data_IF_404630075091
#
_entry.id   IF_404630075091
#
_cell.length_a   1.000
_cell.length_b   1.000
_cell.length_c   1.000
_cell.angle_alpha   90.00
_cell.angle_beta   90.00
_cell.angle_gamma   90.00
#
_symmetry.space_group_name_H-M   'P 1'
#
loop_
_entity.id
_entity.type
_entity.pdbx_description
1 polymer ?
#
# COMPACT_ATOMS: atom_id res chain seq x y z
N UNK A 1 20.99 8.98 -18.65
CA UNK A 1 20.95 7.19 -17.17
C UNK A 1 21.65 7.58 -16.11
N UNK A 2 21.05 7.38 -15.01
CA UNK A 2 21.70 8.01 -13.62
C UNK A 2 21.58 6.56 -12.83
N UNK A 3 22.42 6.54 -12.94
CA UNK A 3 22.98 4.87 -11.83
C UNK A 3 22.00 5.09 -10.48
N UNK A 4 21.33 4.49 -10.01
CA UNK A 4 20.66 3.71 -8.90
C UNK A 4 22.04 3.59 -8.26
N UNK A 5 22.97 4.44 -7.30
CA UNK A 5 23.56 4.55 -6.27
C UNK A 5 22.98 3.19 -5.16
N UNK A 6 23.24 2.01 -4.85
CA UNK A 6 22.61 1.10 -4.31
C UNK A 6 23.28 1.78 -2.65
N UNK A 7 21.94 1.96 -1.91
CA UNK A 7 21.80 1.92 -0.68
C UNK A 7 22.26 1.02 -0.08
N UNK A 8 24.04 1.01 0.35
CA UNK A 8 23.85 -0.59 1.50
C UNK A 8 22.88 -0.16 2.63
N UNK A 9 22.18 -0.99 2.56
CA UNK A 9 21.63 -1.29 3.76
C UNK A 9 21.73 -0.65 5.51
N UNK A 10 21.79 0.01 5.56
CA UNK A 10 22.07 0.21 6.81
C UNK A 10 21.88 -0.35 7.93
N UNK A 11 22.57 -0.56 9.56
CA UNK A 11 22.05 -1.52 10.02
C UNK A 11 20.99 -1.66 10.99
N UNK A 12 20.05 -0.02 11.04
CA UNK A 12 19.25 -0.05 10.88
C UNK A 12 17.97 -0.34 10.70
N UNK A 13 18.05 -0.51 9.04
CA UNK A 13 17.68 -0.99 7.68
C UNK A 13 17.39 -2.59 8.51
N UNK A 14 18.32 -3.23 8.73
CA UNK A 14 18.84 -4.70 8.46
C UNK A 14 17.92 -5.19 10.11
N UNK A 15 17.74 -4.18 11.01
CA UNK A 15 16.94 -4.69 12.57
C UNK A 15 15.27 -4.60 11.90
N UNK A 16 15.38 -3.99 11.46
CA UNK A 16 13.75 -3.51 10.61
C UNK A 16 13.15 -4.36 10.00
N UNK A 17 13.99 -4.87 9.11
CA UNK A 17 14.12 -6.25 7.72
C UNK A 17 14.12 -7.43 8.19
N UNK A 18 14.75 -7.68 9.73
CA UNK A 18 15.26 -9.29 11.00
C UNK A 18 13.30 -8.80 11.29
N UNK A 19 12.70 -7.61 11.70
CA UNK A 19 11.60 -7.72 12.53
C UNK A 19 10.23 -8.38 11.45
N UNK A 20 10.74 -7.59 10.36
CA UNK A 20 9.70 -8.05 9.14
C UNK A 20 9.62 -9.17 9.08
N UNK A 21 10.51 -9.75 8.38
CA UNK A 21 10.99 -11.53 8.42
C UNK A 21 10.20 -12.38 9.11
N UNK A 22 10.34 -12.01 10.53
CA UNK A 22 9.50 -12.98 11.26
C UNK A 22 7.80 -12.88 11.61
N UNK A 23 7.15 -12.03 10.56
CA UNK A 23 5.93 -12.26 10.88
C UNK A 23 5.24 -12.61 9.59
N UNK A 24 6.07 -12.99 8.59
CA UNK A 24 5.95 -13.43 7.43
C UNK A 24 5.65 -14.72 6.96
N UNK A 25 5.10 -15.73 6.44
CA UNK A 25 4.92 -16.80 6.71
C UNK A 25 6.03 -17.67 5.57
N UNK A 26 6.74 -18.46 5.81
CA UNK A 26 8.34 -18.78 5.01
C UNK A 26 7.47 -19.93 3.74
N UNK A 27 8.10 -20.00 2.46
CA UNK A 27 7.75 -20.35 1.61
C UNK A 27 7.92 -22.01 1.90
N UNK A 28 6.98 -23.28 1.06
CA UNK A 28 7.57 -24.02 1.63
C UNK A 28 8.57 -24.66 0.72
N UNK A 29 9.54 -25.25 1.59
CA UNK A 29 10.98 -25.97 1.63
C UNK A 29 12.21 -25.19 1.89
N UNK A 30 11.59 -24.02 2.88
CA UNK A 30 12.65 -23.32 3.16
C UNK A 30 12.71 -23.58 4.98
N UNK A 31 13.91 -23.61 5.19
CA UNK A 31 13.87 -24.02 6.88
C UNK A 31 13.77 -22.17 7.31
N UNK A 32 12.66 -22.42 8.55
CA UNK A 32 12.76 -21.19 9.76
C UNK A 32 14.37 -20.63 9.85
N UNK A 33 14.25 -18.95 9.74
CA UNK A 33 15.65 -19.15 10.16
C UNK A 33 15.62 -19.01 11.56
N UNK A 34 16.81 -19.67 12.35
CA UNK A 34 16.92 -20.09 13.31
C UNK A 34 18.07 -18.57 13.95
N UNK A 35 17.57 -18.59 15.35
CA UNK A 35 18.12 -17.64 15.77
C UNK A 35 19.78 -17.71 16.24
N UNK A 36 20.76 -17.35 15.63
CA UNK A 36 21.95 -17.36 16.25
C UNK A 36 21.74 -16.16 17.77
N UNK A 37 22.47 -17.69 18.61
CA UNK A 37 22.93 -17.39 19.88
C UNK A 37 23.39 -16.13 20.32
N UNK A 38 22.42 -14.59 20.75
CA UNK A 38 23.47 -14.07 21.09
C UNK A 38 23.99 -13.83 22.03
N UNK A 39 25.47 -13.38 23.09
CA UNK A 39 26.00 -13.99 23.29
C UNK A 39 25.39 -13.35 24.99
N UNK A 40 25.32 -13.92 25.64
CA UNK A 40 24.63 -13.41 26.90
C UNK A 40 25.72 -12.72 27.83
N UNK A 41 25.15 -10.94 27.45
CA UNK A 41 25.47 -9.86 27.93
C UNK A 41 25.00 -9.91 29.39
N UNK A 42 25.57 -10.28 30.47
CA UNK A 42 24.75 -10.23 31.25
C UNK A 42 23.68 -9.12 31.79
N UNK A 43 22.20 -9.30 32.24
CA UNK A 43 21.17 -8.22 32.61
C UNK A 43 21.81 -7.98 34.31
N UNK A 44 21.59 -6.48 33.72
CA UNK A 44 21.51 -5.79 35.22
C UNK A 44 19.96 -5.71 35.17
N UNK A 45 19.57 -5.79 36.61
CA UNK A 45 18.48 -6.07 37.00
C UNK A 45 16.88 -4.93 36.54
N UNK A 46 15.95 -5.73 36.48
CA UNK A 46 14.91 -4.99 35.69
C UNK A 46 14.73 -3.61 36.28
N UNK A 47 15.07 -2.35 35.97
CA UNK A 47 14.76 -1.12 36.35
C UNK A 47 12.95 -1.10 35.46
N UNK A 48 11.92 -0.60 36.26
CA UNK A 48 10.21 -1.12 35.69
C UNK A 48 10.36 0.18 34.90
N UNK A 49 10.67 0.16 33.84
CA UNK A 49 10.00 1.26 32.69
C UNK A 49 8.81 0.65 32.31
N UNK A 50 7.41 1.64 32.68
CA UNK A 50 6.66 1.62 32.56
C UNK A 50 6.37 1.85 30.95
N UNK A 51 6.51 0.68 30.11
CA UNK A 51 5.85 0.78 28.72
C UNK A 51 4.47 0.75 28.86
N UNK A 52 4.45 2.67 28.42
CA UNK A 52 3.35 3.31 28.11
C UNK A 52 3.08 2.45 26.88
N UNK A 53 1.63 1.45 27.26
CA UNK A 53 1.39 0.87 25.59
C UNK A 53 0.75 1.94 24.41
N UNK A 54 1.46 2.11 23.95
CA UNK A 54 1.07 2.88 22.62
C UNK A 54 0.12 1.46 22.17
N UNK A 55 -0.73 1.70 22.02
CA UNK A 55 -1.68 0.90 21.30
C UNK A 55 -1.44 0.77 19.94
N UNK A 56 -1.04 -0.21 19.12
CA UNK A 56 -0.71 -0.44 18.28
C UNK A 56 -2.36 -0.16 17.17
N UNK A 57 -2.34 0.57 16.56
CA UNK A 57 -3.33 0.89 15.95
C UNK A 57 -3.17 -0.69 15.07
N UNK A 58 -3.93 -1.49 14.95
CA UNK A 58 -4.30 -2.35 13.88
C UNK A 58 -4.59 -1.66 12.50
N UNK A 59 -3.77 -1.93 11.90
CA UNK A 59 -4.36 -1.30 10.23
C UNK A 59 -6.13 -1.52 10.01
N UNK A 60 -7.03 -0.89 10.11
CA UNK A 60 -8.12 -1.06 9.81
C UNK A 60 -8.01 -1.60 8.46
N UNK A 61 -8.47 -2.90 8.41
CA UNK A 61 -8.23 -3.60 6.64
C UNK A 61 -10.03 -3.15 6.30
N UNK A 62 -9.45 -1.85 5.84
CA UNK A 62 -10.70 -1.03 4.25
C UNK A 62 -10.96 -1.52 3.67
N UNK A 63 -12.10 -2.25 4.63
CA UNK A 63 -13.63 -3.47 3.57
C UNK A 63 -14.11 -2.63 2.50
N UNK A 64 -13.23 -2.34 1.28
CA UNK A 64 -14.31 -1.34 0.48
C UNK A 64 -15.55 -1.70 0.49
N UNK A 65 -16.61 -0.56 0.97
CA UNK A 65 -17.83 -0.85 0.62
C UNK A 65 -18.31 -1.45 -0.57
N UNK A 66 -19.62 -2.24 -0.46
CA UNK A 66 -19.94 -2.92 -1.81
C UNK A 66 -20.45 -1.55 -3.08
N UNK A 67 -19.88 -1.32 -4.11
CA UNK A 67 -19.83 -0.61 -4.37
C UNK A 67 -21.16 -0.47 -5.03
N UNK A 68 -22.30 0.33 -4.60
CA UNK A 68 -23.50 0.28 -5.66
C UNK A 68 -23.91 -0.14 -7.20
N UNK A 69 -24.81 -1.27 -7.60
CA UNK A 69 -24.54 -1.33 -8.55
C UNK A 69 -24.60 -0.15 -9.71
N UNK A 70 -23.72 -0.42 -10.47
CA UNK A 70 -23.90 1.49 -11.62
C UNK A 70 -25.32 0.73 -12.51
N UNK A 71 -25.69 1.89 -12.94
CA UNK A 71 -26.97 2.12 -13.36
C UNK A 71 -26.29 1.32 -15.11
N UNK A 72 -27.21 0.49 -15.63
CA UNK A 72 -26.99 0.05 -17.05
C UNK A 72 -27.00 0.88 -17.99
N UNK A 73 -25.91 0.76 -18.59
CA UNK A 73 -25.82 1.84 -20.20
C UNK A 73 -26.44 1.04 -20.75
N UNK A 74 -27.35 2.16 -21.46
CA UNK A 74 -27.69 1.00 -22.73
C UNK A 74 -27.15 0.77 -23.86
N UNK A 75 -27.80 -0.19 -24.44
CA UNK A 75 -26.49 -0.77 -25.76
C UNK A 75 -26.56 -0.47 -27.07
N UNK A 76 -27.42 0.36 -27.45
CA UNK A 76 -27.12 1.30 -28.30
C UNK A 76 -26.17 2.06 -28.37
N UNK A 77 -26.00 2.82 -27.38
CA UNK A 77 -25.19 4.16 -26.50
C UNK A 77 -23.85 3.17 -26.53
N UNK A 78 -23.68 2.07 -25.73
CA UNK A 78 -22.21 1.80 -25.21
C UNK A 78 -21.77 1.30 -26.84
N UNK A 79 -22.45 0.85 -27.93
CA UNK A 79 -22.05 0.70 -29.19
C UNK A 79 -21.62 1.96 -30.33
N UNK A 80 -22.25 3.09 -29.53
CA UNK A 80 -21.51 3.99 -30.39
C UNK A 80 -20.54 5.21 -29.81
N UNK A 81 -20.78 4.53 -28.37
CA UNK A 81 -19.20 5.03 -28.23
C UNK A 81 -17.91 4.33 -28.69
N UNK A 82 -18.24 2.86 -28.41
CA UNK A 82 -17.04 2.01 -28.68
C UNK A 82 -16.57 2.19 -30.16
N UNK A 83 -17.85 2.56 -31.25
CA UNK A 83 -17.36 3.01 -32.57
C UNK A 83 -16.99 4.41 -33.24
N UNK A 84 -16.65 4.90 -31.91
CA UNK A 84 -16.05 6.62 -32.10
C UNK A 84 -17.47 7.59 -32.20
N UNK A 85 -18.91 6.93 -32.61
CA UNK A 85 -20.07 7.83 -33.01
C UNK A 85 -20.64 8.98 -31.86
N UNK A 86 -20.28 8.71 -30.53
CA UNK A 86 -20.44 9.88 -29.47
C UNK A 86 -19.34 10.22 -29.03
N UNK A 87 -18.82 11.47 -28.87
CA UNK A 87 -17.85 12.34 -28.48
C UNK A 87 -17.81 11.90 -27.18
N UNK A 88 -16.42 11.81 -26.66
CA UNK A 88 -16.18 11.97 -24.76
C UNK A 88 -16.60 13.06 -24.29
N UNK A 89 -17.24 13.88 -23.49
CA UNK A 89 -17.29 15.21 -23.11
C UNK A 89 -16.03 15.55 -21.95
N UNK A 90 -15.31 14.68 -21.57
CA UNK A 90 -14.26 15.34 -20.36
C UNK A 90 -13.25 13.83 -20.61
N UNK A 91 -12.10 14.05 -20.21
CA UNK A 91 -10.90 13.41 -20.10
C UNK A 91 -9.86 13.75 -18.90
N UNK A 92 -9.16 12.60 -18.40
CA UNK A 92 -8.26 13.12 -17.29
C UNK A 92 -7.00 12.26 -17.77
N UNK A 93 -5.98 12.55 -17.68
CA UNK A 93 -4.62 11.69 -17.55
C UNK A 93 -4.26 11.55 -15.84
N UNK A 94 -4.21 10.35 -15.18
CA UNK A 94 -3.45 10.19 -14.63
C UNK A 94 -1.89 9.78 -14.24
N UNK A 95 -1.29 9.57 -15.30
CA UNK A 95 -0.25 8.82 -15.30
C UNK A 95 1.13 9.67 -14.81
N UNK A 96 2.40 9.00 -14.52
CA UNK A 96 3.03 9.66 -13.70
C UNK A 96 2.67 10.19 -12.68
N UNK A 97 1.34 10.44 -11.98
CA UNK A 97 1.15 10.66 -10.61
C UNK A 97 0.87 9.21 -9.48
N UNK A 98 1.78 9.79 -8.74
CA UNK A 98 1.49 8.76 -7.00
C UNK A 98 -0.03 8.70 -7.10
N UNK A 99 -0.13 7.76 -6.53
CA UNK A 99 -1.38 7.28 -5.95
C UNK A 99 -2.22 8.16 -5.63
N UNK A 100 -2.21 8.97 -3.77
CA UNK A 100 -2.31 9.71 -3.10
C UNK A 100 -2.86 11.22 -4.52
N UNK A 101 -1.70 11.38 -5.09
CA UNK A 101 -1.94 12.96 -6.42
C UNK A 101 -3.15 12.41 -6.93
N UNK A 102 -3.26 11.11 -7.93
CA UNK A 102 -4.09 10.55 -8.57
C UNK A 102 -5.36 10.36 -8.13
N UNK A 103 -5.59 10.00 -7.39
CA UNK A 103 -6.78 10.04 -6.41
C UNK A 103 -7.61 11.37 -5.91
N UNK A 104 -6.60 12.37 -5.45
CA UNK A 104 -6.99 13.77 -5.68
C UNK A 104 -7.84 14.59 -6.69
N UNK A 105 -6.91 14.36 -7.64
CA UNK A 105 -7.23 14.52 -9.21
C UNK A 105 -8.34 14.03 -10.06
N UNK A 106 -8.62 12.66 -9.55
CA UNK A 106 -10.09 11.88 -9.96
C UNK A 106 -11.18 12.31 -9.19
N UNK A 107 -10.69 12.69 -7.94
CA UNK A 107 -12.38 12.93 -6.73
C UNK A 107 -12.31 14.49 -7.41
N UNK A 108 -11.24 15.82 -7.71
CA UNK A 108 -11.60 16.96 -8.58
C UNK A 108 -12.55 16.52 -9.48
N UNK A 109 -12.34 15.62 -10.63
CA UNK A 109 -12.81 15.45 -11.77
C UNK A 109 -14.21 15.08 -11.66
N UNK A 110 -14.56 14.03 -10.90
CA UNK A 110 -15.90 13.67 -10.80
C UNK A 110 -16.82 14.54 -9.87
N UNK A 111 -16.34 15.45 -9.34
CA UNK A 111 -17.07 16.58 -8.60
C UNK A 111 -17.44 18.06 -9.79
N UNK A 112 -16.74 17.60 -10.73
CA UNK A 112 -16.80 18.77 -11.39
C UNK A 112 -17.70 18.21 -12.73
N UNK A 113 -17.61 17.43 -13.24
CA UNK A 113 -18.16 16.79 -14.82
C UNK A 113 -19.70 16.30 -14.09
N UNK A 114 -19.50 15.87 -12.90
CA UNK A 114 -21.16 15.25 -12.56
C UNK A 114 -22.09 16.02 -12.21
N UNK A 115 -21.81 17.53 -12.27
CA UNK A 115 -22.70 18.77 -11.78
C UNK A 115 -23.71 19.00 -13.21
#
# INVERSE_FOLDING_TARGET
MRARRGKTLTEADIALWRQVARSVKPLPGRAPVEPEPLPELAVPAPAEIAIRAVAAAMPVKHVPAAALPLAPIERRLRTQLRRGQQSVDASIDLHGMRQDEAHLALHSFLRREQR
#
